data_IF_692808802502
#
_entry.id   IF_692808802502
#
_cell.length_a   1.000
_cell.length_b   1.000
_cell.length_c   1.000
_cell.angle_alpha   90.00
_cell.angle_beta   90.00
_cell.angle_gamma   90.00
#
_symmetry.space_group_name_H-M   'P 1'
#
loop_
_entity.id
_entity.type
_entity.pdbx_description
1 polymer ?
#
# COMPACT_ATOMS: atom_id res chain seq x y z
N UNK A 1 -10.08 -2.91 8.47
CA UNK A 1 -11.04 -2.15 9.46
C UNK A 1 -10.51 -1.16 10.36
N UNK A 2 -9.22 -0.71 10.08
CA UNK A 2 -8.18 0.45 10.19
C UNK A 2 -9.16 1.45 9.64
N UNK A 3 -9.17 1.36 8.32
CA UNK A 3 -9.48 2.81 7.78
C UNK A 3 -10.87 3.66 8.04
N UNK A 4 -12.37 2.74 8.38
CA UNK A 4 -13.33 3.48 8.61
C UNK A 4 -12.87 4.04 10.57
N UNK A 5 -11.97 3.13 11.50
CA UNK A 5 -11.58 3.45 12.69
C UNK A 5 -10.87 4.85 12.61
N UNK A 6 -9.78 4.85 11.86
CA UNK A 6 -8.99 5.63 11.61
C UNK A 6 -10.18 7.02 11.06
N UNK A 7 -10.71 7.15 9.91
CA UNK A 7 -12.01 8.36 9.65
C UNK A 7 -12.68 8.81 10.50
N UNK A 8 -12.77 7.74 12.17
CA UNK A 8 -13.35 8.57 13.11
C UNK A 8 -12.76 10.11 13.61
N UNK A 9 -11.60 10.27 13.41
CA UNK A 9 -10.51 11.17 14.23
C UNK A 9 -11.21 12.60 13.22
N UNK A 10 -11.89 12.33 12.17
CA UNK A 10 -11.81 14.04 11.33
C UNK A 10 -10.57 14.35 10.42
N UNK A 11 -10.03 13.48 10.72
CA UNK A 11 -8.43 13.57 9.64
C UNK A 11 -8.90 13.20 8.24
N UNK A 12 -8.11 13.44 7.05
CA UNK A 12 -7.92 12.63 6.10
C UNK A 12 -7.24 11.08 5.97
N UNK A 13 -7.70 10.30 5.34
CA UNK A 13 -7.01 8.97 5.79
C UNK A 13 -6.69 8.63 4.35
N UNK A 14 -4.91 8.54 4.37
CA UNK A 14 -4.36 7.74 2.97
C UNK A 14 -4.16 6.60 3.21
N UNK A 15 -4.85 5.15 1.92
CA UNK A 15 -4.10 4.06 2.31
C UNK A 15 -2.61 4.25 0.88
N UNK A 16 -1.58 3.31 1.57
CA UNK A 16 -0.35 2.77 1.17
C UNK A 16 -0.32 1.65 0.44
N UNK A 17 -0.60 1.84 -0.91
CA UNK A 17 -1.04 0.61 -1.36
C UNK A 17 0.12 -0.49 -1.75
N UNK A 18 1.60 -0.06 -1.98
CA UNK A 18 2.77 -0.40 -2.62
C UNK A 18 2.98 -1.37 -1.16
N UNK A 19 3.34 -0.63 -0.03
CA UNK A 19 3.70 -0.90 1.46
C UNK A 19 2.88 -2.15 1.80
N UNK A 20 1.74 -1.83 1.94
CA UNK A 20 0.70 -2.83 2.55
C UNK A 20 1.01 -4.31 1.93
N UNK A 21 1.58 -4.75 0.75
CA UNK A 21 1.73 -5.54 0.63
C UNK A 21 3.00 -6.63 0.45
N UNK A 22 3.89 -5.52 0.94
CA UNK A 22 5.65 -5.99 1.42
C UNK A 22 5.34 -7.11 2.20
N UNK A 23 6.44 -7.93 2.48
CA UNK A 23 6.52 -9.09 3.16
C UNK A 23 8.05 -8.70 3.59
N UNK A 24 8.57 -8.31 5.34
CA UNK A 24 9.33 -7.93 5.42
C UNK A 24 10.32 -9.06 5.89
N UNK A 25 11.52 -8.73 5.59
CA UNK A 25 12.87 -9.71 5.64
C UNK A 25 12.56 -11.31 4.95
N UNK A 26 11.57 -11.04 4.00
CA UNK A 26 11.05 -12.09 3.20
C UNK A 26 12.14 -12.32 2.16
N UNK A 27 13.56 -11.74 1.94
CA UNK A 27 14.53 -12.28 0.91
C UNK A 27 16.03 -12.14 1.62
N UNK A 28 16.14 -12.16 3.04
CA UNK A 28 17.06 -12.32 3.69
C UNK A 28 18.35 -10.91 3.85
N UNK A 29 17.60 -10.18 3.61
CA UNK A 29 18.47 -8.49 3.63
C UNK A 29 17.53 -7.42 2.78
N UNK A 30 16.62 -7.87 1.93
CA UNK A 30 15.89 -7.09 1.28
C UNK A 30 14.29 -6.78 1.87
N UNK A 31 13.38 -6.01 1.60
CA UNK A 31 11.91 -6.75 2.05
C UNK A 31 11.17 -7.36 0.76
N UNK A 32 10.67 -8.25 0.87
CA UNK A 32 9.67 -9.03 -0.16
C UNK A 32 8.51 -8.47 -0.53
N UNK A 33 7.44 -9.06 -1.15
CA UNK A 33 6.42 -8.57 -1.21
C UNK A 33 5.15 -9.03 -2.51
N UNK A 34 4.08 -8.91 -2.48
CA UNK A 34 3.11 -9.51 -3.31
C UNK A 34 2.87 -8.25 -4.47
N UNK A 35 3.39 -7.62 -5.15
CA UNK A 35 3.00 -6.49 -5.66
C UNK A 35 1.61 -6.54 -6.70
N UNK A 36 1.40 -7.84 -7.58
CA UNK A 36 0.39 -8.35 -7.69
C UNK A 36 -0.84 -7.54 -7.13
N UNK A 37 -0.77 -7.47 -5.50
CA UNK A 37 -2.31 -7.41 -4.76
C UNK A 37 -2.24 -5.67 -4.25
N UNK A 38 -1.46 -4.76 -5.22
CA UNK A 38 -1.34 -3.78 -4.71
C UNK A 38 -2.47 -2.93 -5.19
N UNK A 39 -2.76 -3.22 -6.93
CA UNK A 39 -4.15 -2.84 -7.53
C UNK A 39 -5.29 -3.07 -6.86
N UNK A 40 -5.38 -4.17 -6.25
CA UNK A 40 -6.63 -4.81 -5.41
C UNK A 40 -6.50 -3.79 -4.06
N UNK A 41 -5.62 -3.76 -3.57
CA UNK A 41 -5.59 -2.83 -2.16
C UNK A 41 -6.09 -1.48 -2.56
N UNK A 42 -5.53 -0.96 -3.54
CA UNK A 42 -5.99 0.32 -4.02
C UNK A 42 -7.51 0.63 -4.12
N UNK A 43 -8.05 -0.04 -5.01
CA UNK A 43 -9.22 -0.51 -5.35
C UNK A 43 -10.70 -0.67 -3.94
N UNK A 44 -9.80 -1.46 -3.09
CA UNK A 44 -10.88 -1.85 -1.65
C UNK A 44 -10.52 -0.61 -0.73
N UNK A 45 -9.49 0.22 -0.81
CA UNK A 45 -9.38 1.16 -0.43
C UNK A 45 -10.51 2.72 -0.73
N UNK A 46 -10.17 2.77 -2.02
CA UNK A 46 -11.15 3.67 -2.59
C UNK A 46 -12.54 3.37 -2.60
N UNK A 47 -13.03 1.78 -2.47
CA UNK A 47 -14.57 1.47 -2.44
C UNK A 47 -14.86 1.74 -0.51
N UNK A 48 -14.23 1.83 0.12
CA UNK A 48 -14.76 2.23 1.39
C UNK A 48 -14.03 3.61 1.74
N UNK A 49 -13.52 4.39 0.89
CA UNK A 49 -13.97 5.83 1.16
C UNK A 49 -12.48 6.23 1.65
N UNK A 50 -11.52 6.51 1.08
CA UNK A 50 -10.68 6.97 1.45
C UNK A 50 -10.13 8.49 0.96
N UNK A 51 -9.43 9.54 1.99
CA UNK A 51 -8.84 11.06 1.20
C UNK A 51 -7.80 10.83 0.29
N UNK A 52 -7.66 9.54 -0.11
CA UNK A 52 -6.50 9.43 -0.97
C UNK A 52 -5.75 8.02 -1.12
N UNK A 53 -4.88 7.20 -1.94
CA UNK A 53 -4.44 6.56 -2.29
C UNK A 53 -2.86 6.63 -2.33
N UNK A 54 -1.86 6.16 -1.57
CA UNK A 54 -0.47 6.36 -1.64
C UNK A 54 0.01 5.27 -2.36
N UNK A 55 0.42 4.94 -3.53
CA UNK A 55 1.09 4.34 -4.91
C UNK A 55 2.86 4.51 -5.23
N UNK A 56 3.98 4.16 -4.85
CA UNK A 56 5.06 4.06 -5.54
C UNK A 56 5.15 2.97 -6.96
N UNK A 57 5.86 4.43 -7.64
CA UNK A 57 6.20 3.35 -9.05
C UNK A 57 7.55 3.31 -9.51
N UNK A 58 7.94 2.25 -10.37
CA UNK A 58 9.51 2.59 -11.23
C UNK A 58 9.04 2.19 -12.93
N UNK A 59 9.92 2.65 -13.86
CA UNK A 59 10.06 1.79 -14.94
C UNK A 59 10.32 0.27 -14.91
N UNK A 60 10.95 0.39 -14.18
CA UNK A 60 11.75 -1.05 -13.66
C UNK A 60 11.37 -1.61 -12.50
N UNK A 61 10.20 -1.93 -12.00
CA UNK A 61 10.18 -2.32 -10.39
C UNK A 61 11.49 -3.23 -9.99
N UNK A 62 11.34 -4.06 -10.88
CA UNK A 62 12.74 -5.38 -10.40
C UNK A 62 13.99 -4.92 -10.06
N UNK A 63 14.29 -3.51 -10.46
CA UNK A 63 16.01 -2.85 -10.74
C UNK A 63 15.96 -1.58 -10.01
N UNK A 64 14.70 -1.77 -9.23
CA UNK A 64 14.58 -0.14 -7.99
C UNK A 64 15.77 -0.05 -6.86
N UNK A 65 15.77 1.04 -6.87
CA UNK A 65 16.81 0.84 -5.48
C UNK A 65 16.68 0.68 -4.47
N UNK A 66 15.16 0.59 -3.96
CA UNK A 66 14.43 1.00 -3.02
C UNK A 66 13.48 -0.31 -2.88
#
# INVERSE_FOLDING_TARGET
>A
RSLPQMARTGYPVVMDATHSVQQPGGQGGSSGGQREFAPVMARAAVALGVAGVFIETHEAPDTAPS
#
